data_IF_372037260339
#
_entry.id   IF_372037260339
#
_cell.length_a   1.000
_cell.length_b   1.000
_cell.length_c   1.000
_cell.angle_alpha   90.00
_cell.angle_beta   90.00
_cell.angle_gamma   90.00
#
_symmetry.space_group_name_H-M   'P 1'
#
loop_
_entity.id
_entity.type
_entity.pdbx_description
1 polymer ?
#
# COMPACT_ATOMS: atom_id res chain seq x y z
N UNK A 1 5.17 -25.08 -0.58
CA UNK A 1 3.69 -25.61 -0.86
C UNK A 1 2.90 -25.51 -2.10
N UNK A 2 2.53 -26.85 -2.79
CA UNK A 2 2.30 -26.62 -4.48
C UNK A 2 0.83 -27.30 -3.81
N UNK A 3 -0.10 -25.99 -4.08
CA UNK A 3 -1.31 -25.77 -4.36
C UNK A 3 -2.03 -26.71 -5.23
N UNK A 4 -2.44 -28.03 -5.36
CA UNK A 4 -3.22 -28.29 -6.50
C UNK A 4 -4.29 -27.47 -6.80
N UNK A 5 -4.47 -27.08 -8.74
CA UNK A 5 -5.26 -26.42 -9.23
C UNK A 5 -7.03 -26.53 -7.97
N UNK A 6 -7.23 -28.07 -8.20
CA UNK A 6 -8.57 -28.25 -7.82
C UNK A 6 -8.98 -28.42 -6.33
N UNK A 7 -8.02 -27.64 -5.89
CA UNK A 7 -8.20 -27.33 -4.20
C UNK A 7 -9.27 -27.14 -4.05
N UNK A 8 -10.24 -27.14 -3.05
CA UNK A 8 -11.63 -26.73 -2.40
C UNK A 8 -10.64 -25.71 -1.32
N UNK A 9 -9.90 -25.88 -0.56
CA UNK A 9 -9.32 -25.06 0.43
C UNK A 9 -8.97 -23.17 -0.83
N UNK A 10 -8.61 -22.57 0.16
CA UNK A 10 -8.29 -20.99 -0.27
C UNK A 10 -6.95 -21.35 0.05
N UNK A 11 -6.22 -20.10 -1.48
CA UNK A 11 -4.55 -19.88 -1.21
C UNK A 11 -4.34 -19.21 -0.65
N UNK A 12 -4.73 -18.88 0.70
CA UNK A 12 -3.99 -17.58 1.58
C UNK A 12 -3.34 -18.73 2.35
N UNK A 13 -2.30 -18.39 2.78
CA UNK A 13 -1.83 -18.70 3.95
C UNK A 13 -0.53 -17.71 4.90
N UNK A 14 -0.75 -18.48 6.02
CA UNK A 14 -0.35 -17.17 7.16
C UNK A 14 1.15 -18.15 7.63
N UNK A 15 2.10 -17.81 7.35
CA UNK A 15 3.45 -18.26 8.01
C UNK A 15 3.85 -17.80 9.60
N UNK A 16 3.77 -18.26 10.35
CA UNK A 16 4.63 -18.11 11.29
C UNK A 16 6.11 -18.70 12.02
N UNK A 17 7.03 -17.88 12.21
CA UNK A 17 8.11 -18.72 12.78
C UNK A 17 9.26 -17.30 13.09
N UNK A 18 9.98 -17.95 14.44
CA UNK A 18 10.62 -16.50 14.55
C UNK A 18 12.05 -16.39 13.77
N UNK A 19 12.78 -15.35 14.27
CA UNK A 19 13.98 -15.01 13.17
C UNK A 19 14.62 -15.99 13.10
N UNK A 20 15.53 -16.45 11.97
CA UNK A 20 16.08 -17.35 11.31
C UNK A 20 15.55 -18.84 11.55
N UNK A 21 14.00 -19.30 11.18
CA UNK A 21 13.45 -19.94 11.48
C UNK A 21 13.33 -20.85 9.71
N UNK A 22 14.12 -19.78 8.71
CA UNK A 22 14.30 -20.22 7.62
C UNK A 22 12.96 -20.13 6.53
N UNK A 23 12.02 -18.97 6.87
CA UNK A 23 10.43 -18.71 6.36
C UNK A 23 11.19 -18.31 4.87
N UNK A 24 12.15 -17.55 5.02
CA UNK A 24 12.62 -16.84 3.19
C UNK A 24 12.97 -18.23 2.64
N UNK A 25 14.08 -19.14 3.45
CA UNK A 25 15.16 -20.39 2.52
C UNK A 25 13.51 -21.16 2.16
N UNK A 26 12.85 -21.77 3.00
CA UNK A 26 12.05 -23.18 3.23
C UNK A 26 10.50 -22.41 1.76
N UNK A 27 10.37 -21.32 2.25
CA UNK A 27 8.67 -20.76 1.85
C UNK A 27 8.50 -20.45 0.79
N UNK A 28 9.52 -18.90 0.99
CA UNK A 28 9.22 -17.70 -0.17
C UNK A 28 10.26 -18.10 -1.53
N UNK A 29 11.47 -18.20 -1.16
CA UNK A 29 12.12 -19.00 -1.99
C UNK A 29 11.62 -19.49 -3.03
N UNK A 30 11.36 -20.60 -2.36
CA UNK A 30 10.95 -22.20 -3.13
C UNK A 30 8.73 -21.57 -3.83
N UNK A 31 8.05 -20.90 -3.56
CA UNK A 31 7.25 -20.13 -3.79
C UNK A 31 7.20 -19.16 -5.40
N UNK A 32 8.52 -18.56 -4.91
CA UNK A 32 8.99 -17.46 -6.00
C UNK A 32 9.57 -18.30 -7.20
N UNK A 33 10.55 -19.50 -7.20
CA UNK A 33 11.58 -19.94 -8.17
C UNK A 33 10.16 -20.72 -8.87
N UNK A 34 9.30 -21.45 -8.18
CA UNK A 34 8.62 -22.98 -8.70
C UNK A 34 7.00 -21.73 -9.53
N UNK A 35 6.56 -20.72 -8.87
CA UNK A 35 5.70 -20.44 -9.62
C UNK A 35 6.04 -20.17 -10.83
N UNK A 36 5.39 -20.20 -12.19
CA UNK A 36 5.62 -20.21 -13.52
C UNK A 36 4.40 -19.36 -14.28
N UNK A 37 2.92 -19.59 -13.79
CA UNK A 37 1.98 -19.09 -14.34
C UNK A 37 0.97 -18.26 -13.49
N UNK A 38 1.63 -17.52 -12.54
CA UNK A 38 0.87 -16.57 -12.38
C UNK A 38 1.76 -15.55 -11.80
N UNK A 39 1.45 -14.18 -12.00
CA UNK A 39 2.40 -12.86 -11.40
C UNK A 39 2.77 -13.16 -9.80
N UNK A 40 3.51 -12.15 -9.35
CA UNK A 40 4.60 -12.75 -7.84
C UNK A 40 4.61 -11.56 -7.52
N UNK A 41 4.20 -10.65 -6.43
CA UNK A 41 4.07 -9.56 -5.72
C UNK A 41 4.99 -10.30 -4.83
N UNK A 42 6.15 -9.71 -4.34
CA UNK A 42 6.87 -10.32 -3.07
C UNK A 42 7.48 -9.15 -2.10
N UNK A 43 7.27 -8.70 -0.35
CA UNK A 43 7.81 -7.73 0.01
C UNK A 43 9.06 -8.51 0.14
N UNK A 44 10.56 -7.81 0.52
CA UNK A 44 11.64 -8.22 0.44
C UNK A 44 12.24 -7.11 1.14
N UNK A 45 12.57 -7.43 2.44
CA UNK A 45 12.71 -6.38 3.43
C UNK A 45 14.50 -6.22 3.33
N UNK A 46 15.09 -7.37 2.28
CA UNK A 46 16.58 -7.11 2.44
C UNK A 46 17.29 -7.22 1.01
N UNK A 47 15.87 -7.28 -0.50
CA UNK A 47 16.90 -7.17 -1.10
C UNK A 47 16.96 -8.60 -2.08
N UNK A 48 17.11 -9.64 -0.72
CA UNK A 48 17.85 -10.81 -1.21
C UNK A 48 17.12 -11.92 -2.20
N UNK A 49 15.83 -11.69 -1.82
CA UNK A 49 14.62 -12.30 -2.77
C UNK A 49 14.72 -11.81 -4.52
N UNK A 50 15.30 -10.24 -4.59
CA UNK A 50 15.50 -10.10 -5.91
C UNK A 50 16.45 -10.22 -6.24
N UNK A 51 17.84 -10.28 -5.52
CA UNK A 51 19.33 -10.39 -6.05
C UNK A 51 19.14 -12.14 -6.46
N UNK A 52 18.24 -13.00 -6.00
CA UNK A 52 18.88 -14.72 -5.91
C UNK A 52 17.78 -15.24 -6.97
N UNK A 53 16.28 -14.08 -7.60
CA UNK A 53 15.92 -15.02 -8.16
C UNK A 53 14.84 -13.47 -9.81
N UNK A 54 15.57 -12.44 -10.20
CA UNK A 54 14.96 -11.64 -10.62
C UNK A 54 15.28 -12.42 -11.77
N UNK A 55 16.85 -12.64 -11.80
CA UNK A 55 17.32 -13.12 -13.02
C UNK A 55 16.28 -14.71 -13.84
N UNK A 56 16.23 -15.53 -12.87
CA UNK A 56 15.38 -16.74 -13.38
C UNK A 56 14.16 -16.44 -14.11
N UNK A 57 13.73 -15.17 -13.07
CA UNK A 57 11.80 -14.83 -13.34
C UNK A 57 12.13 -14.59 -14.90
N UNK A 58 12.74 -13.80 -15.35
CA UNK A 58 12.90 -13.03 -16.40
C UNK A 58 13.54 -14.36 -17.70
N UNK A 59 14.15 -15.18 -17.28
CA UNK A 59 14.55 -16.47 -18.43
C UNK A 59 13.13 -17.46 -18.14
N UNK A 60 12.12 -17.02 -17.22
CA UNK A 60 10.54 -17.64 -17.32
C UNK A 60 9.47 -16.57 -17.72
N UNK A 61 10.26 -15.93 -18.85
CA UNK A 61 9.19 -14.91 -19.07
C UNK A 61 8.67 -14.10 -18.82
N UNK A 62 8.67 -13.77 -17.35
CA UNK A 62 8.64 -12.32 -16.69
C UNK A 62 9.08 -11.17 -17.19
N UNK A 63 8.12 -10.20 -16.99
CA UNK A 63 8.26 -8.38 -16.72
C UNK A 63 8.79 -8.70 -15.20
N UNK A 64 9.78 -7.92 -14.76
CA UNK A 64 10.62 -8.06 -13.74
C UNK A 64 10.57 -6.12 -13.23
N UNK A 65 10.14 -6.04 -12.51
CA UNK A 65 10.06 -4.60 -11.72
C UNK A 65 10.66 -4.62 -10.34
N UNK A 66 10.91 -3.57 -10.19
CA UNK A 66 11.78 -3.63 -8.39
C UNK A 66 11.02 -2.18 -7.88
N UNK A 67 10.53 -1.94 -6.87
CA UNK A 67 9.88 -1.03 -6.08
C UNK A 67 10.73 -1.16 -4.50
N UNK A 68 11.83 -0.30 -4.24
CA UNK A 68 12.70 0.09 -3.82
C UNK A 68 12.89 1.25 -2.63
N UNK A 69 12.07 0.87 -1.99
CA UNK A 69 11.57 1.85 -0.81
C UNK A 69 12.84 2.31 0.08
N UNK A 70 14.16 1.39 0.30
CA UNK A 70 15.27 1.92 1.26
C UNK A 70 15.86 2.02 0.14
N UNK A 71 16.22 2.28 -1.17
CA UNK A 71 17.15 2.63 -2.42
C UNK A 71 16.00 3.44 -3.37
N UNK A 72 15.47 4.69 -3.52
CA UNK A 72 14.55 4.71 -4.19
C UNK A 72 15.21 5.28 -5.83
N UNK A 73 16.59 5.90 -5.27
CA UNK A 73 17.57 5.86 -6.68
C UNK A 73 17.56 4.25 -7.54
N UNK A 74 17.55 3.01 -6.91
CA UNK A 74 17.55 2.02 -7.84
C UNK A 74 16.30 1.31 -8.04
N UNK A 75 15.16 2.17 -7.76
CA UNK A 75 14.29 1.59 -7.91
C UNK A 75 13.32 2.04 -8.94
N UNK A 76 12.42 1.11 -9.81
CA UNK A 76 11.04 1.71 -10.90
C UNK A 76 10.45 2.65 -9.99
N UNK A 77 9.58 3.59 -10.82
CA UNK A 77 8.91 4.68 -10.55
C UNK A 77 7.45 4.04 -10.50
N UNK A 78 6.80 5.01 -9.47
CA UNK A 78 5.70 4.80 -8.87
C UNK A 78 4.98 6.25 -8.71
N UNK A 79 4.23 6.55 -9.27
CA UNK A 79 3.28 7.42 -9.26
C UNK A 79 1.58 7.39 -8.79
N UNK A 80 1.41 8.03 -7.44
CA UNK A 80 0.12 7.56 -6.63
C UNK A 80 -0.97 7.97 -7.72
N UNK A 81 -0.55 9.48 -7.85
CA UNK A 81 -1.82 10.12 -8.71
C UNK A 81 -2.21 9.73 -9.86
N UNK A 82 -1.37 8.45 -10.57
CA UNK A 82 -1.68 7.84 -11.85
C UNK A 82 -2.80 6.60 -11.56
N UNK A 83 -3.21 6.86 -9.99
CA UNK A 83 -4.27 5.70 -9.83
C UNK A 83 -5.20 6.30 -8.90
N UNK A 84 -5.37 7.39 -9.25
CA UNK A 84 -6.63 8.39 -8.92
C UNK A 84 -7.47 8.59 -10.12
N UNK A 85 -8.75 7.94 -10.09
CA UNK A 85 -9.73 8.51 -11.27
C UNK A 85 -10.57 8.96 -10.74
N UNK A 86 -11.35 8.06 -9.68
CA UNK A 86 -12.63 8.99 -9.39
C UNK A 86 -11.94 9.65 -7.81
N UNK A 87 -13.03 10.70 -7.38
CA UNK A 87 -12.90 11.89 -6.43
C UNK A 87 -12.93 10.66 -5.03
N UNK A 88 -13.59 9.70 -5.41
CA UNK A 88 -13.19 8.80 -3.70
C UNK A 88 -11.73 8.07 -3.57
N UNK A 89 -10.65 7.89 -4.90
CA UNK A 89 -9.47 7.45 -5.08
C UNK A 89 -9.07 8.66 -3.89
N UNK A 90 -8.65 9.69 -4.43
CA UNK A 90 -8.44 10.71 -4.00
C UNK A 90 -8.32 10.93 -2.53
N UNK A 91 -9.75 10.41 -2.02
CA UNK A 91 -10.36 10.68 -0.39
C UNK A 91 -9.55 9.56 -0.12
N UNK A 92 -9.78 8.43 -0.61
CA UNK A 92 -8.95 7.01 0.06
C UNK A 92 -7.91 7.19 0.15
N UNK A 93 -7.12 7.55 -0.98
CA UNK A 93 -5.35 7.96 -1.03
C UNK A 93 -5.04 8.66 0.14
N UNK A 94 -5.72 9.64 0.32
CA UNK A 94 -5.35 10.94 1.56
C UNK A 94 -5.57 9.84 2.99
N UNK A 95 -6.57 9.42 3.31
CA UNK A 95 -7.05 8.80 4.44
C UNK A 95 -5.97 8.05 4.85
N UNK A 96 -5.58 6.83 3.65
CA UNK A 96 -4.35 6.26 4.02
C UNK A 96 -3.04 6.97 4.26
N UNK A 97 -2.81 7.86 3.86
CA UNK A 97 -1.70 8.93 3.72
C UNK A 97 -1.47 9.11 5.14
N UNK A 98 -2.43 9.60 5.97
CA UNK A 98 -3.09 10.33 6.97
C UNK A 98 -2.84 9.29 8.16
N UNK A 99 -4.00 8.63 7.84
CA UNK A 99 -3.50 6.99 8.88
C UNK A 99 -2.37 6.28 9.10
N UNK A 100 -1.93 6.37 7.76
CA UNK A 100 -1.17 5.01 7.62
C UNK A 100 0.52 5.41 8.67
N UNK A 101 0.38 6.80 8.73
CA UNK A 101 1.50 7.26 9.28
C UNK A 101 2.18 7.39 10.58
N UNK A 102 1.02 7.13 11.43
CA UNK A 102 0.32 7.34 12.90
C UNK A 102 0.54 5.84 13.74
N UNK A 103 1.04 5.17 14.69
CA UNK A 103 1.13 4.10 15.60
C UNK A 103 -0.12 5.08 16.80
N UNK A 104 -1.26 4.42 16.96
CA UNK A 104 -2.29 4.66 17.82
C UNK A 104 -3.39 6.44 17.98
N UNK A 105 -4.47 5.65 17.73
CA UNK A 105 -5.60 6.73 17.57
C UNK A 105 -5.27 7.51 19.21
N UNK A 106 -4.84 8.87 18.96
CA UNK A 106 -5.66 9.81 20.54
C UNK A 106 -6.88 10.12 20.28
N UNK A 107 -8.09 9.72 20.73
CA UNK A 107 -9.41 10.89 19.95
C UNK A 107 -9.50 12.22 19.95
N UNK A 108 -7.83 13.14 20.40
CA UNK A 108 -7.69 14.24 20.02
C UNK A 108 -7.58 14.31 18.55
N UNK A 109 -6.91 13.70 18.25
CA UNK A 109 -6.04 13.63 16.57
C UNK A 109 -7.28 13.67 15.30
N UNK A 110 -8.50 12.91 15.55
CA UNK A 110 -9.37 12.46 14.57
C UNK A 110 -9.66 13.77 13.82
N UNK A 111 -10.11 14.69 14.60
CA UNK A 111 -10.43 16.16 14.13
C UNK A 111 -9.73 16.71 13.48
N UNK A 112 -8.07 16.57 13.67
CA UNK A 112 -7.22 17.73 12.76
C UNK A 112 -7.59 16.22 11.58
N UNK A 113 -6.88 14.77 11.58
CA UNK A 113 -6.89 14.41 10.52
C UNK A 113 -7.66 14.06 9.60
N UNK A 114 -9.34 14.30 9.87
CA UNK A 114 -10.70 14.17 8.97
C UNK A 114 -10.67 15.96 7.97
N UNK A 115 -9.78 16.90 8.57
CA UNK A 115 -9.90 18.32 8.17
C UNK A 115 -8.18 17.82 7.29
N UNK A 116 -7.41 17.33 7.79
CA UNK A 116 -6.24 17.11 7.00
C UNK A 116 -6.47 16.19 5.72
N UNK A 117 -7.31 15.46 5.91
CA UNK A 117 -7.63 14.34 4.33
C UNK A 117 -8.14 15.40 3.48
N UNK A 118 -9.68 15.95 4.22
CA UNK A 118 -10.10 17.12 3.01
C UNK A 118 -9.05 18.06 2.17
N UNK A 119 -8.16 18.45 3.11
CA UNK A 119 -7.32 19.07 2.59
C UNK A 119 -6.35 18.74 1.11
N UNK A 120 -5.81 17.32 1.70
CA UNK A 120 -5.21 16.73 1.05
C UNK A 120 -6.13 16.00 -0.61
N UNK A 121 -7.11 15.96 -0.35
CA UNK A 121 -8.20 15.33 -1.37
C UNK A 121 -8.40 16.70 -2.07
N UNK A 122 -8.92 17.50 -1.38
CA UNK A 122 -8.84 19.15 -2.44
C UNK A 122 -7.67 19.08 -3.70
N UNK A 123 -6.12 19.66 -2.73
CA UNK A 123 -5.10 19.42 -3.27
C UNK A 123 -5.00 17.88 -4.65
N UNK A 124 -4.87 17.17 -4.58
CA UNK A 124 -4.93 15.97 -5.54
C UNK A 124 -5.93 16.35 -6.63
N UNK A 125 -7.10 16.79 -6.23
CA UNK A 125 -8.34 16.96 -7.32
C UNK A 125 -8.12 18.14 -8.11
N UNK A 126 -7.66 18.97 -7.23
CA UNK A 126 -7.13 20.26 -8.30
C UNK A 126 -5.79 20.11 -8.79
N UNK A 127 -4.62 19.16 -8.61
CA UNK A 127 -3.60 19.08 -9.84
C UNK A 127 -4.09 18.09 -10.52
N UNK A 128 -5.34 17.29 -10.51
CA UNK A 128 -6.16 16.75 -11.89
C UNK A 128 -6.83 17.62 -12.45
N UNK A 129 -7.58 18.16 -12.46
CA UNK A 129 -8.56 18.79 -12.81
C UNK A 129 -7.56 20.25 -13.41
N UNK A 130 -6.85 20.53 -12.94
CA UNK A 130 -6.36 22.35 -14.00
C UNK A 130 -5.19 22.02 -13.91
N UNK A 131 -4.37 21.11 -13.38
CA UNK A 131 -2.99 21.16 -14.08
C UNK A 131 -2.62 19.98 -15.28
N UNK A 132 -1.37 20.28 -16.57
CA UNK A 132 -1.16 19.50 -17.13
C UNK A 132 -0.52 18.11 -16.27
N UNK A 133 -0.71 16.97 -17.51
CA UNK A 133 -0.46 15.25 -16.76
C UNK A 133 0.52 15.24 -16.42
N UNK A 134 1.30 16.09 -16.89
CA UNK A 134 3.21 16.07 -16.78
C UNK A 134 3.45 16.61 -15.15
N UNK A 135 2.43 17.46 -14.66
CA UNK A 135 2.61 17.71 -13.18
C UNK A 135 1.14 16.62 -12.05
N UNK A 136 0.81 16.23 -12.78
CA UNK A 136 -0.24 14.99 -11.78
C UNK A 136 1.11 14.23 -11.36
N UNK A 137 1.33 14.96 -9.94
CA UNK A 137 2.38 13.78 -8.90
C UNK A 137 2.35 14.60 -7.60
N UNK A 138 2.41 13.88 -6.47
CA UNK A 138 2.06 14.62 -5.57
C UNK A 138 3.30 15.78 -4.64
N UNK A 139 4.57 16.18 -6.00
CA UNK A 139 5.31 16.63 -5.63
C UNK A 139 4.55 18.53 -5.73
N UNK A 140 3.64 18.40 -7.25
CA UNK A 140 2.92 19.28 -6.89
C UNK A 140 1.45 19.66 -5.86
N UNK A 141 1.02 18.73 -5.13
CA UNK A 141 -0.06 18.70 -4.47
C UNK A 141 0.87 19.34 -3.32
N UNK A 142 1.85 18.72 -3.00
CA UNK A 142 2.71 18.78 -1.56
C UNK A 142 2.95 20.57 -1.70
N UNK A 143 3.67 21.22 -3.33
CA UNK A 143 3.52 22.72 -3.01
C UNK A 143 2.41 23.68 -3.38
N UNK A 144 1.46 22.97 -3.51
CA UNK A 144 0.01 23.66 -4.17
C UNK A 144 -0.39 24.09 -2.47
N UNK A 145 -0.07 23.43 -1.25
CA UNK A 145 -0.98 23.18 -0.20
C UNK A 145 0.04 23.76 0.79
N UNK A 146 1.38 23.77 1.06
CA UNK A 146 2.57 24.43 1.45
C UNK A 146 3.12 25.32 1.43
N UNK A 147 3.41 26.10 -0.26
CA UNK A 147 3.81 27.41 -0.49
C UNK A 147 2.87 28.63 -0.77
N UNK A 148 1.68 28.45 -0.58
CA UNK A 148 0.93 29.68 -0.60
C UNK A 148 0.80 30.25 0.25
N UNK A 149 0.31 31.53 0.84
CA UNK A 149 -0.37 31.85 2.18
C UNK A 149 -1.86 31.15 2.26
N UNK A 150 -2.59 31.55 3.17
CA UNK A 150 -3.88 30.80 3.30
C UNK A 150 -4.92 31.40 2.82
N UNK A 151 -4.35 33.27 2.54
CA UNK A 151 -5.32 33.69 1.91
C UNK A 151 -5.29 33.54 -0.11
N UNK A 152 -4.23 33.17 -0.38
CA UNK A 152 -3.62 32.53 -1.98
C UNK A 152 -4.26 31.43 -2.15
N UNK A 153 -4.45 30.66 -0.65
CA UNK A 153 -5.03 29.03 -1.38
C UNK A 153 -7.02 29.26 -1.13
N UNK A 154 -7.25 30.11 -0.10
CA UNK A 154 -8.47 30.35 0.06
C UNK A 154 -9.22 30.84 -1.83
N UNK A 155 -8.56 31.48 -1.83
CA UNK A 155 -9.06 32.26 -3.33
C UNK A 155 -8.51 31.50 -4.68
N UNK A 156 -8.10 31.10 -4.20
CA UNK A 156 -7.43 29.97 -5.44
C UNK A 156 -8.46 29.16 -5.78
N UNK A 157 -8.93 27.93 -4.78
CA UNK A 157 -10.17 27.27 -4.83
C UNK A 157 -11.51 28.17 -4.75
N UNK A 158 -11.48 29.53 -4.17
CA UNK A 158 -12.72 29.69 -4.39
C UNK A 158 -13.37 30.48 -6.04
N UNK A 159 -12.25 30.75 -6.85
CA UNK A 159 -12.56 30.62 -8.52
C UNK A 159 -12.32 29.68 -9.45
N UNK A 160 -11.97 28.39 -8.42
CA UNK A 160 -12.68 27.39 -9.45
C UNK A 160 -14.17 27.07 -9.86
N UNK A 161 -14.63 26.57 -10.93
CA UNK A 161 -16.14 26.26 -10.96
C UNK A 161 -16.59 25.81 -9.88
N UNK A 162 -18.10 25.91 -9.59
CA UNK A 162 -18.99 25.55 -8.78
C UNK A 162 -18.87 23.74 -8.56
N UNK A 163 -18.89 23.52 -9.93
CA UNK A 163 -18.68 21.92 -9.92
C UNK A 163 -17.93 21.15 -9.65
N UNK A 164 -16.63 21.65 -8.98
CA UNK A 164 -15.49 21.02 -9.43
C UNK A 164 -15.34 20.35 -8.06
N UNK A 165 -15.36 19.35 -8.21
CA UNK A 165 -14.98 18.92 -7.43
C UNK A 165 -13.99 18.76 -5.89
N UNK A 166 -12.31 19.42 -6.63
CA UNK A 166 -11.55 20.21 -6.12
C UNK A 166 -12.21 21.57 -5.09
N UNK A 167 -13.14 22.32 -5.78
CA UNK A 167 -13.45 23.40 -4.97
C UNK A 167 -14.25 22.36 -4.08
N UNK A 168 -15.51 21.92 -4.25
CA UNK A 168 -16.39 20.93 -3.13
C UNK A 168 -15.90 20.64 -1.94
N UNK A 169 -14.35 19.61 -2.06
CA UNK A 169 -13.27 19.10 -1.01
C UNK A 169 -13.40 19.53 -0.24
N UNK A 170 -12.00 20.92 -0.50
CA UNK A 170 -11.89 21.92 -0.33
C UNK A 170 -13.00 23.15 0.22
N UNK A 171 -14.22 22.14 0.31
CA UNK A 171 -15.48 23.07 1.20
C UNK A 171 -15.91 23.20 2.40
N UNK A 172 -15.04 21.98 2.88
CA UNK A 172 -15.03 21.49 4.60
C UNK A 172 -14.09 22.15 5.21
N UNK A 173 -13.36 22.54 4.50
CA UNK A 173 -12.07 23.35 5.29
C UNK A 173 -11.98 25.17 4.90
N UNK A 174 -13.16 25.11 4.16
CA UNK A 174 -12.76 26.78 3.80
C UNK A 174 -12.81 28.00 4.91
N UNK A 175 -13.90 27.57 5.77
CA UNK A 175 -14.37 28.38 7.02
C UNK A 175 -13.38 28.43 7.76
N UNK A 176 -12.62 27.71 8.32
CA UNK A 176 -11.54 27.66 9.21
C UNK A 176 -11.42 28.68 9.75
N UNK A 177 -10.83 29.42 10.93
CA UNK A 177 -10.32 30.15 11.50
C UNK A 177 -8.85 30.40 11.30
N UNK A 178 -8.06 31.36 11.69
CA UNK A 178 -7.01 31.12 11.32
C UNK A 178 -6.22 30.30 12.37
N UNK A 179 -6.42 30.27 13.73
CA UNK A 179 -5.88 29.41 14.13
C UNK A 179 -6.23 28.26 14.17
N UNK A 180 -7.61 27.68 13.54
CA UNK A 180 -7.48 26.39 13.03
C UNK A 180 -7.15 26.09 11.63
N UNK A 181 -7.28 26.95 10.94
CA UNK A 181 -6.57 27.12 9.53
C UNK A 181 -4.54 26.31 9.53
N UNK A 182 -4.44 26.91 10.58
CA UNK A 182 -2.38 26.59 10.84
C UNK A 182 -2.48 25.27 11.47
N UNK A 183 -3.54 24.80 11.97
CA UNK A 183 -3.25 23.41 12.50
C UNK A 183 -3.40 22.09 11.24
N UNK A 184 -4.76 22.61 10.66
CA UNK A 184 -5.35 21.94 9.42
C UNK A 184 -3.88 21.58 8.24
N UNK A 185 -3.34 22.95 7.73
CA UNK A 185 -2.41 22.75 6.92
C UNK A 185 -1.18 21.85 7.99
N UNK A 186 -0.89 22.45 9.03
CA UNK A 186 0.48 21.53 9.36
C UNK A 186 -0.33 19.81 9.58
N UNK A 187 -0.89 19.27 10.45
CA UNK A 187 -1.28 17.77 9.82
C UNK A 187 -1.08 17.21 8.22
N UNK A 188 -1.92 18.41 7.32
CA UNK A 188 -1.42 17.60 6.00
C UNK A 188 -0.37 17.73 5.69
N UNK A 189 0.59 18.67 5.93
CA UNK A 189 1.96 18.98 5.67
C UNK A 189 3.26 17.71 6.26
N UNK A 190 2.65 17.44 7.89
CA UNK A 190 3.04 16.57 8.35
C UNK A 190 2.96 14.68 7.40
N UNK A 191 1.71 14.85 6.66
CA UNK A 191 1.60 13.32 6.19
C UNK A 191 2.43 13.77 4.98
N UNK A 192 2.25 14.30 3.75
CA UNK A 192 2.92 14.65 3.00
C UNK A 192 4.70 14.97 3.46
N UNK A 193 4.77 15.26 4.34
CA UNK A 193 6.47 15.70 4.30
C UNK A 193 7.54 14.71 3.39
N UNK A 194 7.10 13.59 3.08
CA UNK A 194 7.59 12.74 2.04
C UNK A 194 8.47 13.38 0.98
N UNK A 195 7.50 14.45 0.41
CA UNK A 195 7.61 14.72 -0.99
C UNK A 195 8.63 15.64 -0.62
N UNK A 196 8.91 16.83 0.62
CA UNK A 196 10.24 17.54 0.34
C UNK A 196 11.31 16.95 0.25
N UNK A 197 11.44 15.38 -0.03
CA UNK A 197 12.90 15.18 0.11
C UNK A 197 13.29 14.76 -1.87
N UNK A 198 14.01 15.13 -2.41
CA UNK A 198 14.30 15.20 -3.83
C UNK A 198 14.38 13.22 -4.52
N UNK A 199 14.64 12.40 -3.23
CA UNK A 199 14.61 11.32 -3.58
C UNK A 199 13.00 10.66 -4.21
N UNK A 200 12.46 11.17 -2.93
CA UNK A 200 10.94 10.52 -3.11
C UNK A 200 9.80 11.29 -4.43
N UNK A 201 10.47 12.35 -4.97
CA UNK A 201 9.73 13.36 -5.67
C UNK A 201 10.14 12.77 -6.87
N UNK A 202 11.53 12.31 -7.04
CA UNK A 202 12.01 11.80 -8.18
C UNK A 202 11.30 10.27 -8.53
N UNK A 203 11.06 9.30 -7.36
CA UNK A 203 11.00 8.51 -7.35
C UNK A 203 8.91 8.20 -7.32
N UNK A 204 8.28 8.98 -7.49
CA UNK A 204 7.00 9.75 -7.54
C UNK A 204 6.49 10.45 -8.84
N UNK A 205 6.97 10.10 -9.56
CA UNK A 205 6.95 11.70 -10.84
C UNK A 205 6.26 11.06 -11.70
N UNK A 206 6.22 9.61 -12.52
CA UNK A 206 5.43 9.00 -13.07
C UNK A 206 5.69 7.52 -12.65
N UNK A 207 4.74 6.24 -13.10
CA UNK A 207 4.97 5.41 -13.20
C UNK A 207 5.73 4.27 -14.22
N UNK A 208 6.75 3.74 -13.79
CA UNK A 208 7.38 2.49 -14.77
C UNK A 208 6.22 1.88 -15.65
N UNK A 209 5.23 1.18 -14.85
CA UNK A 209 4.43 0.25 -14.85
C UNK A 209 3.40 0.84 -14.28
N UNK A 210 1.89 -0.09 -14.69
CA UNK A 210 0.37 -0.09 -14.35
C UNK A 210 0.22 -1.18 -13.69
N UNK A 211 -0.17 -1.08 -12.01
CA UNK A 211 -0.23 -1.95 -11.12
C UNK A 211 -1.27 -2.87 -11.93
N UNK A 212 -2.56 -2.44 -12.05
CA UNK A 212 -3.58 -3.20 -12.84
C UNK A 212 -2.87 -4.64 -14.32
N UNK A 213 -1.51 -3.49 -14.78
CA UNK A 213 -0.62 -4.95 -15.98
C UNK A 213 -0.58 -6.51 -14.91
N UNK A 214 -0.02 -6.12 -13.55
CA UNK A 214 0.32 -7.40 -12.97
C UNK A 214 -0.42 -8.30 -13.01
N UNK A 215 -2.10 -8.15 -13.01
CA UNK A 215 -3.21 -8.71 -13.43
C UNK A 215 -3.72 -9.72 -14.63
N UNK A 216 -2.65 -8.90 -15.64
CA UNK A 216 -3.27 -8.65 -17.13
C UNK A 216 -1.81 -9.76 -17.94
N UNK A 217 -0.89 -9.54 -17.43
CA UNK A 217 0.38 -10.47 -18.22
C UNK A 217 1.30 -10.85 -16.71
N UNK A 218 2.39 -11.63 -17.29
CA UNK A 218 2.96 -12.57 -16.43
C UNK A 218 4.27 -11.20 -15.80
N UNK A 219 3.87 -10.82 -14.35
CA UNK A 219 4.87 -9.81 -13.67
C UNK A 219 5.58 -10.12 -12.47
N UNK A 220 6.82 -10.31 -12.30
CA UNK A 220 7.39 -10.19 -10.82
C UNK A 220 8.10 -9.08 -10.39
N UNK A 221 6.80 -8.55 -9.11
CA UNK A 221 7.31 -7.12 -8.65
C UNK A 221 7.76 -7.81 -7.30
N UNK A 222 9.12 -7.10 -7.00
CA UNK A 222 10.07 -7.38 -5.56
C UNK A 222 9.86 -5.76 -4.97
N UNK A 223 9.05 -6.02 -3.92
CA UNK A 223 9.22 -4.57 -3.17
C UNK A 223 10.10 -4.62 -1.69
N UNK A 224 10.86 -3.65 -2.06
CA UNK A 224 11.85 -3.89 -1.04
C UNK A 224 11.40 -2.82 0.25
N UNK A 225 11.60 -3.33 1.12
CA UNK A 225 11.11 -2.60 2.72
C UNK A 225 12.10 -2.23 3.87
N UNK A 226 12.26 -0.84 4.19
CA UNK A 226 13.19 -1.04 5.38
C UNK A 226 12.71 -1.56 6.68
N UNK A 227 12.90 -2.06 7.49
CA UNK A 227 12.83 -2.91 8.30
C UNK A 227 12.55 -2.29 9.67
N UNK A 228 13.85 -1.18 9.98
CA UNK A 228 13.74 -0.62 11.06
C UNK A 228 13.10 1.19 10.88
N UNK A 229 13.35 1.55 9.09
CA UNK A 229 12.70 2.88 9.24
C UNK A 229 11.56 2.55 8.80
N UNK A 230 10.94 3.84 9.81
CA UNK A 230 9.56 3.72 10.06
C UNK A 230 9.24 5.20 9.27
N UNK A 231 10.14 6.03 8.28
CA UNK A 231 9.55 7.26 7.67
C UNK A 231 8.98 6.81 6.48
N UNK A 232 9.35 5.69 5.75
CA UNK A 232 8.15 5.46 4.24
C UNK A 232 7.31 4.83 4.47
N UNK A 233 6.52 4.76 5.85
CA UNK A 233 5.74 3.44 6.10
C UNK A 233 4.35 3.83 5.21
N UNK A 234 4.22 4.96 5.73
CA UNK A 234 2.58 5.64 4.93
C UNK A 234 2.71 5.62 3.57
N UNK A 235 3.63 5.59 2.86
CA UNK A 235 4.14 5.87 0.94
C UNK A 235 3.93 4.20 1.02
N UNK A 236 4.25 3.07 1.80
CA UNK A 236 4.58 1.24 1.60
C UNK A 236 3.28 1.35 1.52
N UNK A 237 2.41 1.84 2.98
CA UNK A 237 0.98 1.23 3.11
C UNK A 237 -0.23 1.70 1.98
N UNK A 238 0.46 2.94 1.35
CA UNK A 238 -0.53 3.70 0.32
C UNK A 238 -0.29 2.79 -1.13
N UNK A 239 1.44 2.39 -1.30
CA UNK A 239 1.01 1.68 -2.54
C UNK A 239 0.79 0.29 -2.22
N UNK A 240 0.64 -0.26 -1.21
CA UNK A 240 -0.12 -1.97 -1.33
C UNK A 240 -1.50 -1.55 -1.33
N UNK A 241 -1.81 -0.23 -0.49
CA UNK A 241 -3.61 -0.47 -0.23
C UNK A 241 -3.94 0.39 -2.54
N UNK A 242 -3.09 0.78 -2.87
CA UNK A 242 -3.38 0.78 -4.40
C UNK A 242 -3.23 -0.27 -5.48
N UNK A 243 -2.51 -0.89 -4.97
CA UNK A 243 -1.96 -2.51 -5.86
C UNK A 243 -3.66 -3.16 -5.60
N UNK A 244 -3.98 -3.43 -4.17
CA UNK A 244 -5.14 -4.16 -4.03
C UNK A 244 -6.13 -3.55 -4.65
N UNK A 245 -6.33 -1.94 -4.50
CA UNK A 245 -7.05 -1.63 -5.67
C UNK A 245 -7.52 -1.64 -6.85
N UNK A 246 -6.39 -1.33 -7.67
CA UNK A 246 -6.23 -1.38 -9.31
C UNK A 246 -6.60 -3.44 -9.32
N UNK A 247 -6.02 -4.26 -9.07
CA UNK A 247 -6.19 -5.81 -9.06
C UNK A 247 -7.78 -5.77 -8.96
N UNK A 248 -8.35 -5.46 -7.89
CA UNK A 248 -9.38 -5.83 -7.70
C UNK A 248 -10.69 -5.08 -8.92
N UNK A 249 -10.38 -3.68 -8.94
CA UNK A 249 -10.99 -2.77 -10.32
C UNK A 249 -10.49 -3.76 -11.62
N UNK A 250 -9.71 -3.99 -11.78
CA UNK A 250 -9.50 -4.87 -12.86
C UNK A 250 -10.44 -6.39 -12.71
N UNK A 251 -10.28 -7.15 -11.90
CA UNK A 251 -11.17 -8.19 -11.77
C UNK A 251 -12.59 -7.80 -12.05
N UNK A 252 -12.74 -7.11 -11.55
CA UNK A 252 -14.67 -6.47 -11.27
C UNK A 252 -15.15 -5.95 -12.98
N UNK A 253 -14.55 -5.69 -13.35
CA UNK A 253 -14.33 -5.35 -15.28
C UNK A 253 -14.21 -6.70 -15.87
N UNK A 254 -13.38 -7.60 -15.37
CA UNK A 254 -13.30 -8.66 -16.14
C UNK A 254 -13.81 -10.33 -15.47
N UNK A 255 -15.05 -9.95 -14.96
CA UNK A 255 -15.49 -11.96 -15.10
C UNK A 255 -15.69 -12.22 -13.14
N UNK A 256 -15.00 -11.11 -12.30
CA UNK A 256 -14.97 -11.16 -11.37
C UNK A 256 -13.53 -11.98 -11.17
N UNK A 257 -12.25 -12.25 -12.17
CA UNK A 257 -10.90 -12.29 -12.21
C UNK A 257 -10.14 -11.96 -12.11
N UNK A 258 -8.85 -12.10 -12.41
CA UNK A 258 -7.66 -11.70 -12.79
C UNK A 258 -7.19 -12.79 -14.30
N UNK A 259 -7.10 -12.01 -15.54
CA UNK A 259 -6.69 -13.02 -16.51
C UNK A 259 -4.99 -13.93 -15.59
N UNK A 260 -4.08 -12.79 -15.25
CA UNK A 260 -2.71 -13.95 -14.53
C UNK A 260 -3.34 -13.52 -13.10
N UNK A 261 -3.35 -14.61 -12.45
CA UNK A 261 -3.44 -15.03 -11.28
C UNK A 261 -2.47 -13.97 -10.59
N UNK A 262 -2.62 -13.71 -9.34
CA UNK A 262 -1.67 -13.12 -8.46
C UNK A 262 -1.46 -13.41 -7.20
N UNK A 263 -0.11 -13.86 -7.45
CA UNK A 263 0.45 -14.56 -5.51
C UNK A 263 1.45 -13.49 -5.30
N UNK A 264 0.82 -12.81 -4.14
CA UNK A 264 1.67 -12.24 -2.99
C UNK A 264 2.17 -12.79 -1.75
N UNK A 265 3.20 -12.39 -2.48
CA UNK A 265 4.34 -13.24 -0.55
C UNK A 265 5.12 -12.28 -0.06
N UNK A 266 4.31 -12.03 1.28
CA UNK A 266 4.47 -10.81 1.79
C UNK A 266 5.11 -10.86 3.43
N UNK A 267 6.57 -11.21 2.91
CA UNK A 267 7.68 -11.42 4.05
C UNK A 267 7.73 -10.06 4.88
N UNK A 268 7.80 -10.47 6.45
CA UNK A 268 7.85 -9.38 7.92
C UNK A 268 6.68 -8.65 7.26
N UNK A 269 5.24 -9.05 7.47
CA UNK A 269 4.17 -8.52 6.61
C UNK A 269 3.91 -7.04 7.49
N UNK A 270 3.95 -7.25 8.92
CA UNK A 270 3.72 -6.00 9.80
C UNK A 270 4.51 -4.60 9.71
N UNK A 271 5.98 -4.95 8.89
CA UNK A 271 6.11 -3.78 8.51
C UNK A 271 5.81 -2.97 7.09
N UNK A 272 4.97 -3.24 6.50
CA UNK A 272 4.01 -2.77 5.45
C UNK A 272 2.95 -1.87 5.82
N UNK A 273 2.24 -1.95 7.51
CA UNK A 273 1.86 -1.05 7.94
C UNK A 273 0.24 -1.68 8.43
N UNK A 274 -0.38 -0.99 8.53
CA UNK A 274 -2.44 -1.62 9.25
C UNK A 274 -2.73 -0.81 7.39
N UNK A 275 -2.98 -1.66 6.75
CA UNK A 275 -4.24 -1.50 5.68
C UNK A 275 -5.16 -1.63 6.16
N UNK A 276 -6.23 -0.70 6.19
CA UNK A 276 -7.75 -1.00 6.19
C UNK A 276 -8.66 -1.70 5.92
N UNK A 277 -9.11 -2.69 6.88
CA UNK A 277 -10.03 -3.37 6.13
C UNK A 277 -9.64 -4.63 5.09
N UNK A 278 -8.26 -4.81 5.98
CA UNK A 278 -7.29 -6.19 5.31
C UNK A 278 -7.99 -7.46 5.66
N UNK A 279 -8.63 -8.04 6.56
CA UNK A 279 -9.41 -8.89 6.56
C UNK A 279 -10.43 -9.22 5.92
N UNK A 280 -11.29 -7.89 5.67
CA UNK A 280 -12.71 -8.06 4.97
C UNK A 280 -12.14 -8.41 3.07
N UNK A 281 -10.70 -7.87 2.67
CA UNK A 281 -10.36 -7.52 1.43
C UNK A 281 -9.77 -8.87 1.43
N UNK A 282 -9.34 -9.21 2.44
CA UNK A 282 -8.72 -11.14 1.86
C UNK A 282 -9.77 -12.05 1.26
N UNK A 283 -10.98 -11.84 2.40
CA UNK A 283 -12.05 -12.45 2.05
C UNK A 283 -12.74 -12.61 0.26
N UNK A 284 -12.69 -11.28 0.02
CA UNK A 284 -13.20 -10.37 -1.17
C UNK A 284 -12.10 -11.56 -2.16
N UNK A 285 -10.84 -10.75 -2.31
CA UNK A 285 -9.62 -10.81 -3.39
C UNK A 285 -9.15 -12.46 -4.03
N UNK A 286 -9.44 -13.64 -2.54
CA UNK A 286 -10.03 -14.88 -3.12
C UNK A 286 -10.27 -15.51 -4.53
N UNK A 287 -11.60 -14.64 -4.86
CA UNK A 287 -12.91 -14.93 -5.94
C UNK A 287 -11.89 -14.02 -7.10
N UNK A 288 -11.43 -13.38 -7.08
CA UNK A 288 -10.40 -12.72 -7.82
C UNK A 288 -9.64 -13.04 -8.77
N UNK A 289 -8.43 -14.58 -8.03
CA UNK A 289 -7.95 -15.11 -7.81
C UNK A 289 -6.28 -14.48 -7.40
N UNK A 290 -6.49 -13.73 -6.51
CA UNK A 290 -5.34 -13.46 -5.68
C UNK A 290 -5.32 -14.32 -4.39
N UNK A 291 -3.81 -14.74 -4.32
CA UNK A 291 -3.59 -15.58 -3.18
C UNK A 291 -2.25 -15.06 -2.44
N UNK A 292 -2.75 -15.07 -1.23
CA UNK A 292 -1.95 -14.15 -0.39
C UNK A 292 -1.31 -14.43 1.17
N UNK A 293 0.22 -15.00 1.08
CA UNK A 293 1.15 -15.71 2.15
C UNK A 293 1.49 -14.10 3.24
N UNK A 294 0.66 -14.46 4.03
CA UNK A 294 1.24 -13.28 5.35
C UNK A 294 1.70 -14.21 6.21
N UNK A 295 3.32 -13.68 6.40
CA UNK A 295 4.28 -14.11 6.73
C UNK A 295 5.11 -13.28 7.61
N UNK A 296 4.77 -13.65 9.07
CA UNK A 296 5.58 -13.23 10.25
C UNK A 296 5.89 -13.80 11.14
N UNK A 297 7.06 -13.42 12.23
CA UNK A 297 7.52 -13.70 13.25
C UNK A 297 6.54 -14.12 14.57
N UNK A 298 5.59 -13.88 14.96
CA UNK A 298 5.08 -14.17 16.03
C UNK A 298 3.43 -13.71 15.49
N UNK A 299 2.58 -14.50 15.97
CA UNK A 299 1.03 -13.86 16.37
C UNK A 299 1.01 -12.62 17.08
N UNK A 300 1.78 -12.41 18.12
CA UNK A 300 1.55 -11.20 18.54
C UNK A 300 2.10 -10.05 17.60
N UNK A 301 2.92 -9.98 16.75
CA UNK A 301 3.19 -8.83 15.85
C UNK A 301 2.34 -8.78 15.09
N UNK A 302 1.05 -9.58 15.09
CA UNK A 302 -0.51 -9.27 14.01
C UNK A 302 -0.92 -8.86 15.22
N UNK A 303 -1.12 -9.04 16.21
CA UNK A 303 -2.08 -8.70 17.23
C UNK A 303 -1.91 -6.96 17.53
N UNK A 304 -0.44 -6.95 17.93
CA UNK A 304 0.05 -5.29 17.91
C UNK A 304 -0.44 -4.61 16.70
N UNK A 305 -0.51 -4.73 15.92
CA UNK A 305 -0.85 -4.28 14.40
C UNK A 305 -2.57 -3.92 14.23
N UNK A 306 -3.24 -4.83 14.42
CA UNK A 306 -4.22 -4.95 14.23
C UNK A 306 -5.31 -5.44 15.12
N UNK A 307 -5.11 -5.81 16.43
CA UNK A 307 -5.95 -6.04 17.24
C UNK A 307 -5.79 -7.36 17.35
N UNK A 308 -6.12 -8.07 18.67
CA UNK A 308 -6.62 -9.48 18.52
C UNK A 308 -7.57 -10.28 17.36
N UNK A 309 -8.95 -8.90 17.84
CA UNK A 309 -10.20 -9.43 17.08
C UNK A 309 -9.62 -10.05 15.59
N UNK A 310 -8.98 -9.21 14.39
CA UNK A 310 -8.57 -8.39 13.30
C UNK A 310 -7.89 -9.55 12.72
N UNK A 311 -6.90 -9.73 14.20
CA UNK A 311 -5.68 -10.68 13.76
C UNK A 311 -6.71 -12.43 13.63
N UNK A 312 -7.15 -12.64 14.88
CA UNK A 312 -8.21 -13.75 14.54
C UNK A 312 -8.89 -13.54 12.92
N UNK A 313 -9.54 -12.90 12.69
CA UNK A 313 -10.55 -12.86 11.33
C UNK A 313 -9.12 -12.83 9.82
N UNK A 314 -8.07 -12.09 10.27
CA UNK A 314 -6.66 -12.08 8.82
C UNK A 314 -6.53 -14.17 9.06
N UNK A 315 -6.37 -14.55 10.28
CA UNK A 315 -5.91 -15.99 10.26
C UNK A 315 -6.73 -16.66 10.16
N UNK A 316 -8.44 -16.60 10.34
CA UNK A 316 -9.67 -17.65 9.97
C UNK A 316 -9.40 -17.55 8.14
N UNK A 317 -8.91 -16.04 7.39
CA UNK A 317 -9.05 -16.01 6.06
C UNK A 317 -8.14 -16.87 5.49
N UNK A 318 -7.18 -17.33 5.84
CA UNK A 318 -6.05 -18.62 5.77
C UNK A 318 -6.72 -19.58 5.60
N UNK A 319 -6.50 -20.54 5.00
CA UNK A 319 -6.90 -22.33 4.77
C UNK A 319 -6.21 -22.80 5.42
N UNK A 320 -4.47 -22.32 5.48
CA UNK A 320 -3.27 -22.91 5.80
C UNK A 320 -2.83 -22.21 6.22
N UNK A 321 -2.32 -22.73 8.03
CA UNK A 321 -1.23 -22.10 8.57
C UNK A 321 -0.25 -22.62 8.61
N UNK A 322 1.27 -22.62 7.70
CA UNK A 322 2.82 -23.15 8.62
C UNK A 322 3.52 -22.74 9.60
N UNK A 323 3.74 -23.30 10.40
CA UNK A 323 4.14 -23.21 11.60
C UNK A 323 5.81 -23.19 11.92
N UNK A 324 6.93 -22.75 11.73
CA UNK A 324 8.30 -22.82 11.80
C UNK A 324 8.89 -22.82 12.78
N UNK A 325 8.25 -22.67 14.13
CA UNK A 325 8.48 -22.65 15.51
C UNK A 325 8.47 -21.23 15.72
N UNK A 326 8.79 -21.06 17.27
CA UNK A 326 8.89 -19.61 17.60
C UNK A 326 9.60 -19.26 19.18
N UNK A 327 10.17 -18.84 19.67
CA UNK A 327 10.55 -17.92 21.01
C UNK A 327 9.42 -17.38 21.68
N UNK A 328 8.15 -17.20 20.86
CA UNK A 328 7.13 -16.01 21.90
C UNK A 328 5.69 -17.45 22.32
N UNK A 329 5.72 -17.51 23.94
CA UNK A 329 5.19 -18.15 24.83
C UNK A 329 3.81 -18.15 24.03
N UNK A 330 3.58 -17.45 24.23
CA UNK A 330 1.58 -16.97 23.66
C UNK A 330 1.31 -17.75 22.30
N UNK A 331 2.50 -17.35 21.16
CA UNK A 331 2.26 -17.65 20.25
C UNK A 331 2.65 -19.91 20.22
N UNK A 332 3.51 -20.02 21.04
CA UNK A 332 3.66 -21.51 20.96
C UNK A 332 2.80 -22.09 21.88
N UNK A 333 2.04 -21.37 22.51
CA UNK A 333 0.48 -21.52 23.23
C UNK A 333 -0.65 -21.93 22.50
N UNK A 334 -0.66 -21.02 21.67
CA UNK A 334 -1.71 -21.07 20.48
C UNK A 334 -1.81 -22.43 19.35
N UNK A 335 -0.09 -22.90 18.89
CA UNK A 335 0.02 -23.69 18.46
C UNK A 335 0.19 -25.36 19.29
N UNK A 336 -0.17 -25.52 20.39
CA UNK A 336 -0.15 -26.66 21.09
C UNK A 336 -0.81 -27.57 21.95
#
# INVERSE_FOLDING_TARGET
MIHKEDSFLNRHVCVIGGSGSGKTKCYILNNVVNTKNKSIVVSDPKGEIYELTSREKREQGYEVYLINFSNMALSDMYNSIDYVELDQDAEKFATTLVLGGEEGQQSGDSFWQEQAVSLITAGILYVRENLPKEQHSMEYVYNLLTEPSEKELKNLFANLEEESSARIAFGVVKNATDKTWGGIVSNAAKAMKLWKLKSVRTFSKYSSFKLADIGKRKIALYVVIPLADRTYRALINTFFAQLFQELCAYADTNHNTLDIPVRFLLDEFANIGKMPDFAERLSTVRSYGMEVSIIAQSIGQLMDRYGEKQTGEIMSNCDTTLFLGTNDLDTAKYFS
#
